data_IF_744630156915
#
_entry.id   IF_744630156915
#
_cell.length_a   1.000
_cell.length_b   1.000
_cell.length_c   1.000
_cell.angle_alpha   90.00
_cell.angle_beta   90.00
_cell.angle_gamma   90.00
#
_symmetry.space_group_name_H-M   'P 1'
#
loop_
_entity.id
_entity.type
_entity.pdbx_description
1 polymer ?
#
# COMPACT_ATOMS: atom_id res chain seq x y z
N UNK A 1 26.62 -45.34 26.38
CA UNK A 1 27.43 -45.04 27.29
C UNK A 1 26.93 -44.62 28.67
N UNK A 2 27.06 -45.29 29.60
CA UNK A 2 27.06 -45.31 31.14
C UNK A 2 25.99 -44.64 31.78
N UNK A 3 25.13 -45.53 32.19
CA UNK A 3 24.45 -45.14 33.36
C UNK A 3 23.15 -45.87 33.77
N UNK A 4 23.43 -46.79 34.18
CA UNK A 4 22.42 -47.83 34.55
C UNK A 4 23.12 -48.96 34.95
N UNK A 5 22.74 -49.37 36.97
CA UNK A 5 23.38 -50.23 37.73
C UNK A 5 24.14 -49.36 39.10
N UNK A 6 23.45 -49.19 40.02
CA UNK A 6 24.05 -49.23 40.94
C UNK A 6 22.49 -48.70 42.02
N UNK A 7 21.66 -49.73 41.60
CA UNK A 7 20.11 -49.67 42.77
C UNK A 7 19.96 -51.04 43.54
N UNK A 8 20.81 -52.01 42.70
CA UNK A 8 20.28 -53.26 43.42
C UNK A 8 21.21 -54.09 43.90
N UNK A 9 22.26 -53.16 44.31
CA UNK A 9 23.40 -53.96 45.43
C UNK A 9 22.75 -53.61 47.02
N UNK A 10 22.43 -52.70 47.00
CA UNK A 10 22.35 -52.40 49.01
C UNK A 10 21.07 -52.86 49.76
N UNK A 11 19.97 -53.99 49.19
CA UNK A 11 19.30 -54.60 49.48
C UNK A 11 19.39 -55.59 50.26
N UNK A 12 20.44 -56.37 49.70
CA UNK A 12 20.75 -57.70 49.73
C UNK A 12 21.71 -58.28 51.21
N UNK A 13 22.50 -57.15 51.81
CA UNK A 13 23.56 -56.83 52.64
C UNK A 13 22.86 -56.49 53.83
N UNK A 14 20.92 -56.48 54.19
CA UNK A 14 20.48 -56.22 55.50
C UNK A 14 19.75 -57.47 55.81
N UNK A 15 19.58 -58.58 55.05
CA UNK A 15 18.71 -59.73 55.22
C UNK A 15 19.62 -61.08 55.43
N UNK A 16 20.95 -60.84 55.98
CA UNK A 16 22.08 -62.07 56.35
C UNK A 16 22.52 -61.86 57.68
N UNK A 17 21.39 -60.61 58.98
CA UNK A 17 22.01 -60.80 60.25
C UNK A 17 20.95 -60.80 61.55
N UNK A 18 19.75 -61.76 60.77
CA UNK A 18 19.05 -62.25 61.37
C UNK A 18 18.47 -63.62 61.44
N UNK A 19 19.72 -64.29 61.46
CA UNK A 19 19.37 -66.48 61.96
C UNK A 19 20.36 -66.93 61.91
N UNK A 20 20.93 -66.51 63.09
CA UNK A 20 22.05 -68.06 63.99
C UNK A 20 21.36 -68.06 64.92
N UNK A 21 20.22 -68.90 65.74
CA UNK A 21 19.65 -69.72 66.99
C UNK A 21 20.34 -70.84 66.91
N UNK A 22 20.44 -71.42 68.07
CA UNK A 22 20.77 -72.23 68.77
C UNK A 22 22.00 -73.19 68.26
N UNK A 23 23.25 -72.86 68.89
CA UNK A 23 24.40 -74.20 69.18
C UNK A 23 24.58 -74.05 70.83
N UNK A 24 23.83 -75.01 71.38
CA UNK A 24 24.68 -74.91 73.08
C UNK A 24 24.93 -76.80 72.63
N UNK A 25 26.42 -77.34 73.09
CA UNK A 25 26.53 -78.05 73.81
C UNK A 25 27.49 -77.53 74.89
N UNK A 26 27.08 -77.90 76.46
CA UNK A 26 28.15 -77.95 77.45
C UNK A 26 29.18 -78.35 77.90
N UNK A 27 29.89 -77.67 78.91
CA UNK A 27 31.38 -77.55 79.01
C UNK A 27 32.13 -78.52 80.18
N UNK A 28 33.35 -78.30 79.91
CA UNK A 28 34.30 -78.67 80.47
C UNK A 28 34.54 -77.62 81.66
N UNK A 29 33.82 -78.30 82.71
CA UNK A 29 34.25 -77.72 83.84
C UNK A 29 36.07 -77.86 84.37
N UNK A 30 36.78 -76.23 84.33
CA UNK A 30 37.92 -76.31 85.48
C UNK A 30 37.59 -75.05 87.06
N UNK A 31 37.10 -75.52 87.76
CA UNK A 31 36.99 -74.96 88.88
C UNK A 31 38.16 -74.26 89.50
N UNK A 32 38.05 -72.66 88.85
CA UNK A 32 38.94 -71.98 89.10
C UNK A 32 38.34 -70.96 89.57
N UNK A 33 37.65 -70.11 90.82
CA UNK A 33 37.16 -69.38 91.09
C UNK A 33 37.52 -67.86 90.61
N UNK A 34 37.32 -67.58 89.38
CA UNK A 34 38.13 -66.04 88.79
C UNK A 34 37.44 -65.17 89.39
N UNK A 35 38.01 -64.57 90.50
CA UNK A 35 37.35 -63.04 91.44
C UNK A 35 38.21 -62.27 90.79
N UNK A 36 37.23 -61.98 89.85
CA UNK A 36 37.27 -60.31 88.85
C UNK A 36 36.98 -59.33 89.74
N UNK A 37 38.08 -58.69 90.45
CA UNK A 37 37.59 -57.46 91.10
C UNK A 37 37.63 -56.28 90.16
N UNK A 38 35.89 -56.17 90.12
CA UNK A 38 35.23 -54.92 89.08
C UNK A 38 35.61 -53.82 89.83
N UNK A 39 36.14 -52.79 89.53
CA UNK A 39 36.62 -51.60 90.56
C UNK A 39 34.67 -50.76 90.06
N UNK A 40 33.42 -50.48 90.44
CA UNK A 40 32.60 -50.82 90.08
C UNK A 40 32.23 -49.20 89.73
N UNK A 41 32.91 -48.32 90.40
CA UNK A 41 32.67 -46.71 90.15
C UNK A 41 33.37 -46.12 89.03
N UNK A 42 34.94 -46.82 88.46
CA UNK A 42 35.76 -46.40 87.40
C UNK A 42 35.01 -47.22 86.03
N UNK A 43 34.25 -47.86 86.07
CA UNK A 43 34.25 -49.06 85.14
C UNK A 43 32.65 -48.15 84.67
N UNK A 44 31.70 -47.49 85.87
CA UNK A 44 30.01 -47.10 85.29
C UNK A 44 30.40 -45.37 84.77
N UNK A 45 31.72 -45.05 85.48
CA UNK A 45 32.25 -43.67 84.99
C UNK A 45 32.23 -43.71 83.49
N UNK A 46 33.40 -45.08 82.67
CA UNK A 46 33.57 -45.04 81.52
C UNK A 46 32.19 -45.28 80.32
N UNK A 47 31.35 -45.59 81.48
CA UNK A 47 29.86 -46.03 80.58
C UNK A 47 29.65 -44.69 80.44
N UNK A 48 29.24 -43.59 81.13
CA UNK A 48 28.71 -42.91 81.34
C UNK A 48 29.04 -41.63 80.16
N UNK A 49 30.64 -41.93 80.68
CA UNK A 49 31.45 -41.11 79.26
C UNK A 49 30.99 -41.51 78.09
N UNK A 50 30.84 -42.80 77.28
CA UNK A 50 30.63 -43.76 76.54
C UNK A 50 28.91 -43.60 76.04
N UNK A 51 28.05 -43.45 76.72
CA UNK A 51 26.66 -43.00 76.89
C UNK A 51 26.50 -41.04 76.36
N UNK A 52 27.21 -40.50 77.20
CA UNK A 52 27.19 -38.84 76.65
C UNK A 52 27.81 -38.81 75.17
N UNK A 53 28.90 -39.39 74.66
CA UNK A 53 29.52 -39.90 73.62
C UNK A 53 28.44 -40.20 72.65
N UNK A 54 27.57 -41.28 72.48
CA UNK A 54 27.13 -41.88 71.69
C UNK A 54 25.46 -40.70 71.87
N UNK A 55 25.39 -40.17 72.78
CA UNK A 55 23.96 -39.31 72.41
C UNK A 55 24.73 -37.94 71.63
N UNK A 56 25.66 -37.36 71.83
CA UNK A 56 25.95 -36.46 70.97
C UNK A 56 26.74 -36.53 70.09
N UNK A 57 26.62 -37.87 69.26
CA UNK A 57 27.00 -38.09 67.85
C UNK A 57 25.92 -38.39 67.13
N UNK A 58 24.80 -38.93 68.12
CA UNK A 58 23.75 -39.16 67.49
C UNK A 58 22.63 -37.87 67.43
N UNK A 59 22.91 -37.07 68.35
CA UNK A 59 21.92 -35.46 67.74
C UNK A 59 23.16 -34.58 66.37
N UNK A 60 24.05 -35.17 66.53
CA UNK A 60 24.96 -34.80 65.21
C UNK A 60 24.48 -35.07 63.94
N UNK A 61 23.92 -36.77 64.19
CA UNK A 61 23.55 -37.04 62.47
C UNK A 61 21.92 -37.32 62.38
N UNK A 62 21.26 -36.80 63.68
CA UNK A 62 20.05 -36.43 63.43
C UNK A 62 19.87 -34.88 62.92
N UNK A 63 20.68 -34.12 63.14
CA UNK A 63 20.94 -32.33 62.76
C UNK A 63 21.14 -32.58 60.90
N UNK A 64 22.30 -33.75 60.84
CA UNK A 64 22.38 -33.62 59.22
C UNK A 64 22.09 -34.54 58.63
N UNK A 65 20.58 -35.23 58.72
CA UNK A 65 19.92 -35.70 58.36
C UNK A 65 18.49 -34.48 58.46
N UNK A 66 18.40 -34.44 58.98
CA UNK A 66 17.53 -32.94 59.08
C UNK A 66 17.72 -32.45 57.81
N UNK A 67 18.46 -31.23 57.88
CA UNK A 67 19.60 -30.63 56.82
C UNK A 67 19.34 -31.17 55.40
N UNK A 68 19.60 -32.45 55.58
CA UNK A 68 19.84 -32.70 54.06
C UNK A 68 18.75 -33.63 53.85
N UNK A 69 17.65 -33.58 54.30
CA UNK A 69 15.93 -33.50 54.02
C UNK A 69 15.69 -32.59 53.57
N UNK A 70 16.30 -31.35 54.39
CA UNK A 70 15.87 -30.22 53.34
C UNK A 70 16.62 -29.77 52.12
N UNK A 71 17.51 -30.00 52.15
CA UNK A 71 18.15 -29.51 51.07
C UNK A 71 17.69 -30.42 49.78
N UNK A 72 17.47 -31.80 49.81
CA UNK A 72 16.60 -32.78 49.10
C UNK A 72 15.00 -31.92 48.59
N UNK A 73 14.45 -31.98 49.70
CA UNK A 73 12.78 -31.00 48.95
C UNK A 73 13.05 -29.78 48.09
N UNK A 74 14.05 -29.06 48.87
CA UNK A 74 14.13 -27.78 48.15
C UNK A 74 15.05 -27.98 46.63
N UNK A 75 15.71 -29.59 46.47
CA UNK A 75 16.39 -29.48 44.96
C UNK A 75 15.23 -29.85 44.22
N UNK A 76 13.91 -30.48 44.51
CA UNK A 76 12.56 -31.20 44.26
C UNK A 76 11.82 -30.21 43.58
N UNK A 77 11.80 -28.81 44.31
CA UNK A 77 10.76 -28.25 43.76
C UNK A 77 11.58 -27.16 42.96
N UNK A 78 13.41 -27.09 43.16
CA UNK A 78 13.83 -26.58 42.07
C UNK A 78 13.78 -27.41 40.38
N UNK A 79 13.86 -28.51 40.65
CA UNK A 79 13.99 -29.74 39.73
C UNK A 79 12.61 -29.64 38.69
N UNK A 80 11.55 -29.65 39.41
CA UNK A 80 10.06 -29.45 39.01
C UNK A 80 9.69 -28.38 38.57
N UNK A 81 10.35 -27.06 38.62
CA UNK A 81 9.92 -25.71 38.82
C UNK A 81 10.93 -26.09 37.31
N UNK A 82 12.19 -26.17 36.85
CA UNK A 82 13.31 -26.62 35.73
C UNK A 82 11.95 -27.70 34.46
N UNK A 83 11.72 -28.81 35.04
CA UNK A 83 11.00 -29.23 34.09
C UNK A 83 9.91 -28.39 33.44
N UNK A 84 8.70 -28.06 34.56
CA UNK A 84 7.80 -27.21 33.37
C UNK A 84 7.80 -25.99 32.48
N UNK A 85 9.11 -25.66 32.86
CA UNK A 85 9.62 -24.37 31.95
C UNK A 85 10.16 -25.07 30.94
N UNK A 86 10.85 -26.14 30.92
CA UNK A 86 11.29 -26.77 29.78
C UNK A 86 9.89 -27.40 28.79
N UNK A 87 9.11 -28.45 29.76
CA UNK A 87 7.73 -28.81 28.73
C UNK A 87 7.10 -27.21 28.37
N UNK A 88 7.10 -26.15 29.01
CA UNK A 88 6.31 -25.15 28.24
C UNK A 88 7.24 -24.73 26.90
N UNK A 89 8.44 -24.17 26.83
CA UNK A 89 9.65 -24.65 25.55
C UNK A 89 9.31 -25.08 24.73
N UNK A 90 9.60 -26.87 24.82
CA UNK A 90 9.17 -27.77 23.54
C UNK A 90 7.89 -27.50 23.37
N UNK A 91 6.64 -27.52 24.07
CA UNK A 91 5.37 -27.18 23.34
C UNK A 91 5.28 -25.65 22.33
N UNK A 92 5.95 -24.66 22.92
CA UNK A 92 6.23 -23.43 22.19
C UNK A 92 6.70 -23.74 20.45
N UNK A 93 8.04 -24.72 20.51
CA UNK A 93 8.99 -25.08 19.93
C UNK A 93 8.21 -26.07 18.47
N UNK A 94 7.22 -26.48 19.22
CA UNK A 94 6.46 -27.61 18.67
C UNK A 94 5.26 -27.02 17.82
N UNK A 95 4.66 -25.82 18.40
CA UNK A 95 3.64 -24.60 17.53
C UNK A 95 4.83 -24.33 16.67
N UNK A 96 6.24 -23.76 16.70
CA UNK A 96 6.37 -22.85 15.90
C UNK A 96 6.91 -23.61 14.62
N UNK A 97 6.89 -24.63 14.94
CA UNK A 97 7.22 -25.94 13.81
C UNK A 97 6.02 -26.42 13.20
N UNK A 98 4.93 -26.46 13.58
CA UNK A 98 3.78 -26.29 12.47
C UNK A 98 3.29 -25.02 11.88
N UNK A 99 3.85 -24.09 12.48
CA UNK A 99 3.01 -22.85 11.46
C UNK A 99 4.33 -22.77 10.44
N UNK A 100 5.28 -23.23 10.92
CA UNK A 100 6.87 -23.27 9.78
C UNK A 100 6.07 -24.15 8.74
N UNK A 101 5.75 -25.14 9.14
CA UNK A 101 5.09 -25.90 7.73
C UNK A 101 3.71 -25.35 7.10
N UNK A 102 3.16 -24.60 7.73
CA UNK A 102 1.82 -24.43 7.28
C UNK A 102 2.22 -23.11 6.10
N UNK A 103 3.13 -22.45 6.58
CA UNK A 103 3.52 -21.13 6.16
C UNK A 103 4.64 -21.56 4.66
N UNK A 104 5.08 -22.81 4.70
CA UNK A 104 5.83 -23.35 3.97
C UNK A 104 5.18 -23.74 2.62
N UNK A 105 3.42 -24.32 3.38
CA UNK A 105 2.96 -24.75 1.92
C UNK A 105 1.93 -23.81 1.82
N UNK A 106 1.69 -22.79 2.15
CA UNK A 106 0.90 -21.41 1.49
C UNK A 106 1.70 -20.53 0.69
N UNK A 107 2.88 -20.55 0.88
CA UNK A 107 4.19 -20.29 0.29
C UNK A 107 4.27 -20.48 -1.31
N UNK A 108 4.23 -22.36 -0.92
CA UNK A 108 4.27 -22.85 -2.19
C UNK A 108 3.27 -23.06 -3.47
N UNK A 109 2.21 -22.92 -2.80
CA UNK A 109 0.93 -22.90 -3.61
C UNK A 109 0.91 -21.79 -4.30
N UNK A 110 1.16 -20.24 -3.39
CA UNK A 110 0.78 -18.45 -4.17
C UNK A 110 2.10 -18.52 -5.08
N UNK A 111 3.24 -19.30 -5.00
CA UNK A 111 3.58 -19.21 -5.87
C UNK A 111 3.89 -20.04 -6.70
N UNK A 112 3.35 -21.01 -7.01
CA UNK A 112 2.36 -21.86 -8.28
C UNK A 112 1.62 -20.79 -8.38
N UNK A 113 0.47 -20.57 -7.91
CA UNK A 113 -0.32 -19.27 -9.06
C UNK A 113 -0.24 -18.01 -9.16
N UNK A 114 1.43 -17.79 -9.22
CA UNK A 114 1.69 -16.53 -9.59
C UNK A 114 2.14 -16.66 -10.79
N UNK A 115 2.87 -17.92 -10.82
CA UNK A 115 3.63 -18.89 -11.98
C UNK A 115 2.59 -18.80 -13.15
N UNK A 116 1.14 -19.54 -12.70
CA UNK A 116 0.35 -19.75 -13.59
C UNK A 116 0.03 -18.43 -14.09
N UNK A 117 -0.41 -17.53 -13.20
CA UNK A 117 -1.16 -16.11 -13.39
C UNK A 117 0.07 -15.30 -14.92
N UNK A 118 1.64 -15.53 -14.87
CA UNK A 118 2.47 -14.92 -15.19
C UNK A 118 2.49 -15.60 -16.38
N UNK A 119 2.05 -17.08 -16.84
CA UNK A 119 2.45 -17.79 -18.12
C UNK A 119 0.79 -17.46 -18.37
N UNK A 120 -0.09 -17.41 -18.11
CA UNK A 120 -1.09 -16.89 -18.85
C UNK A 120 -1.46 -15.43 -19.34
N UNK A 121 -0.53 -14.33 -18.46
CA UNK A 121 -0.23 -13.18 -18.91
C UNK A 121 0.66 -12.88 -20.13
N UNK A 122 1.63 -13.30 -19.89
CA UNK A 122 2.95 -13.76 -21.67
C UNK A 122 1.98 -14.50 -22.52
N UNK A 123 1.10 -15.65 -22.35
CA UNK A 123 0.32 -16.20 -23.95
C UNK A 123 -0.60 -14.85 -23.59
N UNK A 124 -1.48 -14.21 -23.55
CA UNK A 124 -2.29 -12.95 -23.70
C UNK A 124 -1.43 -12.43 -24.46
N UNK A 125 -0.24 -11.55 -23.67
CA UNK A 125 0.51 -10.65 -24.37
C UNK A 125 1.03 -10.64 -25.98
N UNK A 126 1.35 -12.75 -26.09
CA UNK A 126 1.94 -13.25 -27.63
C UNK A 126 0.67 -13.48 -28.47
N UNK A 127 -0.36 -13.41 -28.05
CA UNK A 127 -1.49 -13.05 -28.77
C UNK A 127 -2.08 -11.85 -29.57
N UNK A 128 -2.28 -10.97 -28.68
CA UNK A 128 -2.13 -9.45 -28.40
C UNK A 128 -0.71 -8.97 -29.31
N UNK A 129 -0.06 -9.37 -29.38
CA UNK A 129 1.30 -8.87 -30.69
C UNK A 129 1.10 -9.77 -31.64
N UNK A 130 0.68 -11.05 -31.83
CA UNK A 130 0.24 -11.28 -32.97
C UNK A 130 -0.92 -10.97 -33.78
N UNK A 131 -1.85 -10.17 -32.78
CA UNK A 131 -2.99 -9.62 -33.46
C UNK A 131 -3.11 -8.31 -33.92
N UNK A 132 -2.15 -7.86 -33.49
CA UNK A 132 -0.97 -6.85 -33.62
C UNK A 132 -0.55 -6.96 -34.98
N UNK A 133 0.18 -7.76 -35.28
CA UNK A 133 0.92 -8.23 -36.53
C UNK A 133 0.35 -8.60 -37.83
N UNK A 134 -0.89 -9.09 -37.22
CA UNK A 134 -1.75 -9.53 -38.10
C UNK A 134 -2.54 -8.03 -38.89
N UNK A 135 -3.07 -7.29 -38.00
CA UNK A 135 -3.51 -5.90 -37.95
C UNK A 135 -2.45 -4.90 -39.03
N UNK A 136 -1.11 -4.79 -38.82
CA UNK A 136 -0.58 -4.37 -39.52
C UNK A 136 -0.15 -5.00 -41.05
N UNK A 137 0.10 -6.27 -40.90
CA UNK A 137 0.14 -7.12 -41.76
C UNK A 137 -1.35 -6.84 -43.05
N UNK A 138 -2.05 -6.56 -42.64
CA UNK A 138 -3.45 -6.16 -42.87
C UNK A 138 -3.75 -4.77 -44.19
N UNK A 139 -2.61 -3.99 -43.23
CA UNK A 139 -2.64 -2.81 -43.05
C UNK A 139 -1.50 -2.53 -44.31
N UNK A 140 -0.69 -2.93 -44.09
CA UNK A 140 0.44 -2.62 -45.91
C UNK A 140 0.03 -3.59 -46.82
N UNK A 141 -1.02 -4.99 -46.86
CA UNK A 141 -1.40 -5.61 -47.66
C UNK A 141 -2.59 -4.85 -48.49
N UNK A 142 -2.94 -3.91 -47.81
CA UNK A 142 -3.86 -2.79 -48.27
C UNK A 142 -2.98 -1.60 -48.35
N UNK A 143 -2.89 -1.43 -49.55
CA UNK A 143 -1.32 -0.26 -50.36
C UNK A 143 -2.74 1.17 -50.40
N UNK A 144 -3.59 1.19 -49.46
CA UNK A 144 -4.47 2.27 -49.15
C UNK A 144 -3.94 2.72 -47.77
N UNK A 145 -2.72 3.87 -47.90
CA UNK A 145 -2.34 3.66 -46.14
C UNK A 145 -3.98 4.42 -45.24
N UNK A 146 -4.23 3.42 -44.73
CA UNK A 146 -4.81 3.11 -43.60
C UNK A 146 -4.36 4.36 -42.52
N UNK A 147 -4.38 5.83 -42.70
CA UNK A 147 -4.21 6.55 -41.45
C UNK A 147 -5.49 5.56 -40.53
N UNK A 148 -4.43 5.53 -38.81
CA UNK A 148 -5.57 5.48 -37.90
C UNK A 148 -6.62 6.49 -37.81
N UNK A 149 -8.18 6.03 -38.00
CA UNK A 149 -9.09 7.06 -38.24
C UNK A 149 -8.77 8.21 -37.44
N UNK A 150 -8.62 9.61 -37.66
CA UNK A 150 -8.66 10.52 -36.53
C UNK A 150 -9.71 10.61 -35.54
N UNK A 151 -9.54 10.64 -34.66
CA UNK A 151 -10.53 11.53 -33.70
C UNK A 151 -11.36 12.80 -34.46
N UNK A 152 -12.50 12.74 -33.73
CA UNK A 152 -13.30 13.92 -34.31
C UNK A 152 -12.77 15.28 -33.71
N UNK A 153 -12.29 15.81 -32.65
CA UNK A 153 -10.89 16.51 -32.00
C UNK A 153 -10.02 16.96 -32.93
N UNK A 154 -9.48 15.78 -33.62
CA UNK A 154 -8.05 15.97 -34.36
C UNK A 154 -8.97 16.72 -35.80
N UNK A 155 -9.64 15.97 -36.46
CA UNK A 155 -10.56 16.07 -37.23
C UNK A 155 -10.88 17.73 -37.53
N UNK A 156 -11.41 18.33 -36.28
CA UNK A 156 -11.74 19.98 -36.25
C UNK A 156 -10.25 20.05 -35.66
N UNK A 157 -9.21 20.39 -35.38
CA UNK A 157 -8.01 21.03 -35.32
C UNK A 157 -7.40 20.94 -36.43
N UNK A 158 -7.62 20.22 -37.80
CA UNK A 158 -6.70 20.43 -38.97
C UNK A 158 -7.42 21.24 -39.73
N UNK A 159 -8.97 21.15 -39.47
CA UNK A 159 -9.59 22.35 -40.36
C UNK A 159 -9.36 23.51 -40.42
N UNK A 160 -9.06 23.71 -39.00
CA UNK A 160 -9.15 25.27 -38.45
C UNK A 160 -7.60 25.44 -38.58
N UNK A 161 -6.75 24.91 -39.31
CA UNK A 161 -4.64 25.18 -39.51
C UNK A 161 -4.97 26.32 -40.05
N UNK A 162 -5.85 26.72 -41.41
CA UNK A 162 -5.56 27.41 -42.39
C UNK A 162 -6.08 29.15 -41.33
N UNK A 163 -6.43 29.24 -40.69
CA UNK A 163 -6.96 30.21 -40.21
C UNK A 163 -5.88 30.87 -38.70
N UNK A 164 -4.93 29.94 -38.89
CA UNK A 164 -3.82 30.46 -37.26
C UNK A 164 -2.57 30.98 -37.61
N UNK A 165 -2.48 30.64 -39.12
CA UNK A 165 -1.25 31.48 -40.09
C UNK A 165 -1.30 32.57 -40.23
N UNK A 166 -2.93 33.34 -39.82
CA UNK A 166 -2.61 34.70 -40.29
C UNK A 166 -2.42 35.63 -39.03
N UNK A 167 -1.31 36.13 -38.66
CA UNK A 167 -0.80 37.22 -38.67
C UNK A 167 -0.84 37.69 -36.96
N UNK A 168 -1.09 36.53 -35.87
CA UNK A 168 -0.56 37.00 -34.70
C UNK A 168 0.77 36.28 -34.22
N UNK A 169 2.09 37.30 -34.52
CA UNK A 169 3.00 36.58 -33.34
C UNK A 169 2.97 36.51 -32.39
N UNK A 170 3.13 35.20 -31.32
CA UNK A 170 3.08 34.24 -30.39
C UNK A 170 1.89 33.88 -29.86
N UNK A 171 0.80 32.91 -31.15
CA UNK A 171 -0.13 32.49 -31.04
C UNK A 171 0.99 31.03 -30.09
N UNK A 172 0.89 31.00 -29.07
CA UNK A 172 1.52 29.97 -27.88
C UNK A 172 0.30 29.24 -27.22
N UNK A 173 -0.80 30.26 -26.79
CA UNK A 173 -1.71 30.03 -26.10
C UNK A 173 -3.50 30.61 -26.43
N UNK A 174 -4.47 29.27 -26.31
CA UNK A 174 -5.33 29.76 -26.81
C UNK A 174 -6.17 30.75 -26.62
N UNK A 175 -7.18 31.56 -27.66
CA UNK A 175 -7.99 32.83 -26.97
C UNK A 175 -9.13 32.55 -25.99
N UNK A 176 -8.71 32.83 -24.93
CA UNK A 176 -9.43 32.66 -23.31
C UNK A 176 -11.23 33.59 -23.67
N UNK A 177 -12.47 32.74 -23.33
CA UNK A 177 -13.77 33.33 -23.52
C UNK A 177 -14.00 33.80 -21.86
N UNK A 178 -14.78 34.67 -22.06
CA UNK A 178 -15.27 34.56 -20.31
C UNK A 178 -16.71 34.56 -21.20
N UNK A 179 -17.04 34.68 -19.33
CA UNK A 179 -18.48 34.15 -18.80
C UNK A 179 -19.13 35.33 -18.13
N UNK A 180 -19.95 35.59 -18.29
CA UNK A 180 -20.97 36.69 -18.26
C UNK A 180 -22.27 36.78 -17.44
N UNK A 181 -22.74 36.86 -16.36
CA UNK A 181 -23.89 36.54 -15.53
C UNK A 181 -24.97 37.80 -16.09
N UNK A 182 -25.84 37.44 -15.32
CA UNK A 182 -26.91 38.25 -15.13
C UNK A 182 -27.06 39.57 -15.41
N UNK A 183 -26.21 39.96 -14.56
CA UNK A 183 -26.14 41.34 -14.23
C UNK A 183 -24.57 42.09 -15.00
N UNK A 184 -24.20 41.54 -16.22
CA UNK A 184 -23.26 41.99 -16.91
C UNK A 184 -21.73 41.96 -16.39
N UNK A 185 -22.12 41.01 -15.34
CA UNK A 185 -20.64 41.00 -14.71
C UNK A 185 -19.54 39.91 -15.26
N UNK A 186 -18.20 40.39 -15.47
CA UNK A 186 -17.41 39.01 -16.11
C UNK A 186 -16.94 37.76 -14.62
N UNK A 187 -17.04 36.94 -15.44
CA UNK A 187 -16.87 35.87 -13.82
C UNK A 187 -15.22 35.86 -14.15
N UNK A 188 -14.37 35.40 -12.96
CA UNK A 188 -13.15 35.86 -13.38
C UNK A 188 -12.04 33.92 -13.76
N UNK A 189 -13.70 32.86 -14.08
CA UNK A 189 -12.92 31.89 -14.70
C UNK A 189 -13.63 31.90 -16.30
N UNK A 190 -13.12 31.97 -17.32
CA UNK A 190 -12.86 31.68 -18.66
C UNK A 190 -13.05 30.46 -19.09
N UNK A 191 -13.48 30.44 -20.39
CA UNK A 191 -13.45 29.17 -21.07
C UNK A 191 -12.50 28.98 -22.49
N UNK A 192 -12.35 28.09 -23.42
CA UNK A 192 -12.19 28.13 -24.93
C UNK A 192 -13.15 27.78 -25.61
N UNK A 193 -13.23 28.31 -26.77
CA UNK A 193 -14.03 27.98 -28.04
C UNK A 193 -12.81 26.43 -28.78
N UNK A 194 -14.29 25.42 -28.46
CA UNK A 194 -13.53 24.35 -29.34
C UNK A 194 -14.33 23.81 -30.78
N UNK A 195 -15.84 24.75 -30.89
CA UNK A 195 -16.02 24.70 -32.19
C UNK A 195 -17.32 25.72 -32.23
N UNK A 196 -17.82 26.21 -33.35
CA UNK A 196 -18.30 27.32 -33.85
C UNK A 196 -19.61 27.31 -32.74
N UNK A 197 -20.18 26.44 -31.86
CA UNK A 197 -21.28 26.97 -31.13
C UNK A 197 -20.91 26.08 -29.38
N UNK A 198 -19.68 25.77 -29.26
CA UNK A 198 -19.53 24.50 -28.46
C UNK A 198 -17.81 25.33 -27.97
N UNK A 199 -18.35 26.20 -26.54
CA UNK A 199 -17.05 26.29 -25.31
C UNK A 199 -16.99 25.16 -24.28
N UNK A 200 -15.63 24.97 -24.28
CA UNK A 200 -15.12 24.24 -23.11
C UNK A 200 -14.43 24.92 -21.47
N UNK A 201 -15.26 25.11 -20.24
CA UNK A 201 -15.13 25.71 -19.74
C UNK A 201 -14.94 24.70 -18.10
N UNK A 202 -13.83 24.98 -17.46
CA UNK A 202 -13.93 24.83 -16.29
C UNK A 202 -14.98 24.48 -15.26
N UNK A 203 -15.49 23.52 -14.61
CA UNK A 203 -16.87 23.62 -13.69
C UNK A 203 -16.20 24.79 -12.40
N UNK A 204 -17.13 25.90 -12.30
CA UNK A 204 -17.31 26.32 -11.37
C UNK A 204 -19.04 26.40 -10.68
N UNK A 205 -18.81 26.25 -9.64
CA UNK A 205 -19.89 26.41 -8.43
C UNK A 205 -21.11 27.97 -9.16
N UNK A 206 -20.25 28.32 -9.81
CA UNK A 206 -21.36 29.94 -10.57
C UNK A 206 -22.01 29.58 -11.72
N UNK A 207 -21.62 28.45 -12.34
CA UNK A 207 -22.26 28.02 -13.93
C UNK A 207 -23.97 28.41 -13.52
N UNK A 208 -24.80 28.09 -12.37
CA UNK A 208 -25.95 28.71 -12.73
C UNK A 208 -26.49 30.11 -12.51
N UNK A 209 -25.50 30.81 -12.89
CA UNK A 209 -25.19 32.40 -13.21
C UNK A 209 -25.38 32.93 -14.19
N UNK A 210 -24.61 31.88 -15.35
CA UNK A 210 -24.11 31.88 -16.60
C UNK A 210 -24.94 32.80 -17.56
N UNK A 211 -24.86 33.51 -18.03
CA UNK A 211 -26.25 33.51 -19.22
C UNK A 211 -25.65 34.05 -20.60
N UNK A 212 -24.26 34.59 -21.09
CA UNK A 212 -23.63 34.75 -22.15
C UNK A 212 -21.82 34.19 -21.92
N UNK A 213 -21.65 34.25 -23.45
CA UNK A 213 -19.76 34.22 -23.25
C UNK A 213 -20.14 35.38 -24.73
N UNK A 214 -19.16 36.07 -23.56
CA UNK A 214 -18.44 37.54 -24.26
C UNK A 214 -16.74 36.63 -25.16
N UNK A 215 -16.85 36.99 -26.29
CA UNK A 215 -15.52 36.78 -27.35
C UNK A 215 -14.95 38.39 -27.29
N UNK A 216 -13.86 38.78 -26.65
CA UNK A 216 -13.01 39.92 -26.90
C UNK A 216 -11.47 40.20 -26.80
N UNK A 217 -11.21 40.68 -28.46
CA UNK A 217 -10.22 41.15 -29.08
C UNK A 217 -9.55 41.72 -29.44
N UNK A 218 -8.92 42.71 -28.30
CA UNK A 218 -8.58 44.05 -28.47
C UNK A 218 -9.60 45.20 -28.43
N UNK A 219 -10.21 45.79 -29.37
CA UNK A 219 -11.27 47.06 -29.44
C UNK A 219 -12.89 46.12 -29.91
N UNK A 220 -12.56 44.52 -30.27
CA UNK A 220 -13.44 43.93 -31.11
C UNK A 220 -14.24 42.96 -29.70
N UNK A 221 -15.78 43.35 -29.45
CA UNK A 221 -16.19 42.18 -28.63
C UNK A 221 -17.68 41.76 -29.46
N UNK A 222 -17.32 40.28 -29.51
CA UNK A 222 -19.04 39.01 -29.55
C UNK A 222 -19.51 38.71 -28.56
N UNK A 223 -20.60 38.93 -28.61
CA UNK A 223 -21.80 38.30 -27.58
C UNK A 223 -22.86 37.20 -27.70
N UNK A 224 -22.62 35.93 -27.09
CA UNK A 224 -23.47 34.72 -27.37
C UNK A 224 -24.10 34.42 -26.13
N UNK A 225 -25.73 34.27 -26.53
CA UNK A 225 -26.26 33.65 -25.29
C UNK A 225 -26.09 32.15 -24.76
N UNK A 226 -26.21 31.59 -24.29
CA UNK A 226 -26.39 30.26 -23.66
C UNK A 226 -27.60 29.61 -23.79
N UNK A 227 -27.66 28.87 -25.19
CA UNK A 227 -28.76 27.57 -25.28
C UNK A 227 -28.72 26.32 -24.49
N UNK A 228 -27.64 25.98 -23.89
CA UNK A 228 -27.57 24.82 -23.36
C UNK A 228 -26.04 24.34 -22.64
N UNK A 229 -26.26 24.12 -21.07
CA UNK A 229 -24.73 23.64 -20.77
C UNK A 229 -24.96 22.47 -20.63
N UNK A 230 -24.18 21.54 -21.05
CA UNK A 230 -23.90 19.77 -20.65
C UNK A 230 -22.86 19.61 -19.96
N UNK A 231 -23.45 19.21 -18.50
CA UNK A 231 -22.76 18.49 -18.10
C UNK A 231 -21.83 17.43 -17.84
N UNK A 232 -20.74 17.56 -18.18
CA UNK A 232 -19.81 15.98 -18.49
C UNK A 232 -19.56 15.55 -17.22
N UNK A 233 -20.39 14.22 -17.34
CA UNK A 233 -20.17 14.23 -15.63
C UNK A 233 -18.98 12.78 -15.97
N UNK A 234 -18.24 13.10 -14.81
CA UNK A 234 -17.15 12.33 -14.12
C UNK A 234 -17.74 11.29 -12.98
N UNK A 235 -17.46 10.06 -12.55
CA UNK A 235 -18.00 9.67 -11.09
C UNK A 235 -17.67 10.38 -9.84
N UNK A 236 -18.08 10.69 -9.22
CA UNK A 236 -17.96 11.48 -8.14
C UNK A 236 -17.90 12.93 -8.07
N UNK A 237 -17.29 13.72 -9.06
CA UNK A 237 -17.64 15.27 -9.72
C UNK A 237 -17.20 15.44 -10.90
N UNK A 238 -18.09 16.55 -11.20
CA UNK A 238 -17.97 16.86 -12.88
C UNK A 238 -16.90 18.03 -12.82
N UNK A 239 -15.80 18.29 -13.66
CA UNK A 239 -14.71 18.96 -13.68
C UNK A 239 -14.82 19.82 -14.30
N UNK A 240 -15.00 19.59 -15.70
CA UNK A 240 -15.11 20.07 -16.94
C UNK A 240 -16.55 20.08 -17.49
N UNK A 241 -17.30 21.38 -17.94
CA UNK A 241 -18.87 21.67 -18.62
C UNK A 241 -18.47 22.24 -20.45
N UNK A 242 -19.45 21.56 -20.76
CA UNK A 242 -19.65 22.17 -21.96
C UNK A 242 -20.72 23.10 -22.40
N UNK A 243 -20.74 24.45 -22.42
CA UNK A 243 -21.13 25.37 -22.99
C UNK A 243 -22.08 25.23 -24.33
N UNK A 244 -23.33 25.08 -24.94
CA UNK A 244 -23.62 25.00 -26.20
C UNK A 244 -24.44 26.80 -26.16
N UNK A 245 -23.79 27.30 -27.26
CA UNK A 245 -24.61 28.72 -27.85
C UNK A 245 -25.39 28.61 -28.67
N UNK A 246 -26.31 30.07 -28.29
CA UNK A 246 -27.71 29.58 -29.02
C UNK A 246 -27.93 29.79 -30.83
N UNK A 247 -26.19 30.37 -30.89
CA UNK A 247 -25.87 31.00 -32.54
C UNK A 247 -24.32 30.26 -33.13
N UNK A 248 -24.37 30.17 -34.02
CA UNK A 248 -22.54 29.72 -34.68
C UNK A 248 -22.29 31.36 -34.49
N UNK A 249 -20.36 31.21 -34.00
CA UNK A 249 -19.75 31.85 -34.19
C UNK A 249 -19.13 31.80 -35.46
N UNK A 250 -18.60 33.45 -35.90
CA UNK A 250 -18.10 33.32 -37.14
C UNK A 250 -16.46 33.34 -37.29
N UNK A 251 -15.95 32.05 -37.67
CA UNK A 251 -14.64 31.98 -37.59
C UNK A 251 -13.68 33.16 -38.18
N UNK A 252 -12.81 33.84 -37.97
CA UNK A 252 -11.92 34.51 -38.64
C UNK A 252 -10.16 34.45 -38.35
N UNK A 253 -9.46 35.11 -38.27
CA UNK A 253 -8.30 35.74 -37.74
C UNK A 253 -8.14 35.70 -36.51
N UNK A 254 -9.03 36.17 -34.93
CA UNK A 254 -8.70 36.18 -33.73
C UNK A 254 -9.91 35.23 -32.97
N UNK A 255 -10.78 35.33 -34.00
CA UNK A 255 -11.49 34.03 -33.35
C UNK A 255 -11.90 32.53 -33.98
N UNK A 256 -11.73 31.42 -33.41
CA UNK A 256 -11.41 30.17 -33.87
C UNK A 256 -10.81 29.35 -32.61
N UNK A 257 -11.25 27.72 -32.89
CA UNK A 257 -11.26 26.79 -31.85
C UNK A 257 -10.32 26.63 -32.01
N UNK A 258 -10.06 26.37 -30.49
CA UNK A 258 -8.70 25.88 -29.50
C UNK A 258 -9.05 23.94 -29.73
N UNK A 259 -7.42 23.91 -30.51
CA UNK A 259 -7.22 21.98 -30.28
C UNK A 259 -7.05 21.54 -29.47
N UNK A 260 -7.78 20.66 -28.60
CA UNK A 260 -8.09 19.28 -27.93
C UNK A 260 -6.68 18.40 -27.85
N UNK A 261 -6.37 18.68 -26.50
CA UNK A 261 -4.93 17.35 -26.36
C UNK A 261 -5.61 15.78 -26.81
N UNK A 262 -5.34 15.12 -27.20
CA UNK A 262 -6.08 13.69 -27.79
C UNK A 262 -5.59 12.70 -27.32
N UNK A 263 -3.93 12.85 -26.70
CA UNK A 263 -3.37 11.42 -26.44
C UNK A 263 -3.52 11.21 -24.87
N UNK A 264 -3.63 10.18 -24.51
CA UNK A 264 -4.31 9.42 -23.39
C UNK A 264 -2.80 9.61 -22.52
N UNK A 265 -1.54 9.77 -23.13
CA UNK A 265 -0.20 9.64 -22.24
C UNK A 265 -0.08 11.18 -22.24
N UNK A 266 0.26 11.46 -20.62
CA UNK A 266 0.83 12.56 -20.41
C UNK A 266 2.07 13.00 -21.31
N UNK A 267 2.38 14.30 -21.40
CA UNK A 267 3.39 15.28 -22.47
C UNK A 267 4.73 15.22 -21.87
N UNK A 268 6.07 14.47 -22.10
CA UNK A 268 6.84 14.66 -20.94
C UNK A 268 7.23 16.28 -20.76
N UNK A 269 7.01 17.29 -21.68
CA UNK A 269 7.64 18.32 -21.48
C UNK A 269 6.51 19.12 -21.98
N UNK A 270 6.67 20.65 -21.87
CA UNK A 270 6.28 21.67 -22.93
C UNK A 270 4.38 22.10 -22.12
N UNK A 271 4.12 21.60 -21.24
CA UNK A 271 2.81 22.38 -20.37
C UNK A 271 3.28 24.12 -20.18
N UNK A 272 2.52 24.96 -20.43
CA UNK A 272 2.57 26.25 -19.83
C UNK A 272 0.66 26.73 -19.55
N UNK A 273 0.93 27.10 -17.93
CA UNK A 273 -0.32 28.33 -17.65
C UNK A 273 -0.80 29.46 -19.30
N UNK A 274 -2.07 29.82 -18.84
CA UNK A 274 -2.17 31.04 -19.96
C UNK A 274 -1.20 32.42 -19.65
N UNK A 275 -0.80 32.46 -19.13
CA UNK A 275 0.38 33.53 -18.54
C UNK A 275 1.55 33.27 -19.70
N UNK A 276 1.78 32.22 -20.10
CA UNK A 276 2.93 31.42 -20.72
C UNK A 276 4.23 30.99 -19.55
N UNK A 277 3.18 30.66 -18.39
CA UNK A 277 4.62 30.07 -17.28
C UNK A 277 4.43 28.62 -17.47
N UNK A 278 5.90 27.99 -17.14
CA UNK A 278 5.68 26.52 -17.80
C UNK A 278 5.17 25.90 -16.14
N UNK A 279 4.52 24.99 -16.45
CA UNK A 279 3.94 24.26 -15.80
C UNK A 279 4.15 22.51 -15.57
N UNK A 280 4.59 22.06 -14.67
CA UNK A 280 5.33 20.35 -14.08
C UNK A 280 4.53 19.67 -14.05
N UNK A 281 4.48 18.56 -14.81
CA UNK A 281 4.00 17.35 -13.71
C UNK A 281 4.92 16.98 -12.64
N UNK A 282 3.93 16.63 -11.81
CA UNK A 282 4.51 16.10 -10.72
C UNK A 282 3.69 14.93 -9.79
N UNK A 283 5.04 14.14 -9.05
CA UNK A 283 4.33 13.22 -8.21
C UNK A 283 2.74 12.79 -7.59
N UNK A 284 1.62 12.63 -7.69
CA UNK A 284 0.14 12.27 -7.37
C UNK A 284 0.22 12.43 -5.96
N UNK A 285 0.97 11.67 -5.19
CA UNK A 285 1.21 12.26 -3.77
C UNK A 285 0.98 13.71 -3.02
N UNK A 286 1.67 14.16 -3.91
CA UNK A 286 2.13 15.84 -3.58
C UNK A 286 0.44 16.51 -3.59
N UNK A 287 -0.69 15.84 -4.60
CA UNK A 287 -2.05 16.29 -4.86
C UNK A 287 -3.00 15.29 -4.09
N UNK A 288 -2.69 14.28 -3.04
CA UNK A 288 -3.56 13.69 -2.91
C UNK A 288 -4.81 14.42 -1.49
N UNK A 289 -5.69 13.73 -1.87
CA UNK A 289 -6.88 14.04 -1.01
C UNK A 289 -6.97 13.96 0.29
N UNK A 290 -7.11 14.72 1.81
CA UNK A 290 -6.74 14.19 2.77
C UNK A 290 -7.96 12.93 3.13
N UNK A 291 -8.92 12.49 2.00
CA UNK A 291 -9.83 11.69 2.33
C UNK A 291 -9.91 10.60 1.10
N UNK A 292 -8.98 10.56 0.59
CA UNK A 292 -8.47 9.39 -0.86
C UNK A 292 -6.85 9.11 -0.54
N UNK A 293 -6.45 8.56 -0.67
CA UNK A 293 -4.93 8.16 -0.64
C UNK A 293 -4.44 7.77 -2.15
N UNK A 294 -4.85 7.90 -3.11
CA UNK A 294 -5.20 8.22 -4.47
C UNK A 294 -5.97 9.31 -5.29
N UNK A 295 -5.16 9.69 -6.27
CA UNK A 295 -5.90 10.71 -6.83
C UNK A 295 -6.47 10.16 -8.56
N UNK A 296 -7.62 10.88 -8.83
CA UNK A 296 -8.59 10.03 -9.70
C UNK A 296 -7.75 9.69 -10.85
N UNK A 297 -8.20 9.10 -12.60
CA UNK A 297 -7.16 8.96 -13.75
C UNK A 297 -7.50 10.19 -14.44
N UNK A 298 -8.63 11.01 -14.08
CA UNK A 298 -9.13 12.16 -14.84
C UNK A 298 -8.07 13.17 -14.29
N UNK A 299 -7.41 13.10 -13.20
CA UNK A 299 -6.50 13.76 -12.64
C UNK A 299 -5.08 14.40 -13.04
N UNK A 300 -4.34 14.92 -13.16
CA UNK A 300 -2.64 15.00 -12.95
C UNK A 300 -2.48 15.89 -11.59
N UNK A 301 -1.41 15.43 -10.79
CA UNK A 301 -0.34 16.74 -9.62
C UNK A 301 0.34 17.64 -10.82
N UNK A 302 0.53 18.19 -10.51
CA UNK A 302 1.32 19.52 -10.76
C UNK A 302 1.94 20.64 -9.67
N UNK A 303 3.09 21.31 -10.63
CA UNK A 303 3.65 21.73 -9.73
C UNK A 303 3.44 23.21 -10.24
N UNK A 304 3.17 24.39 -9.80
CA UNK A 304 2.83 25.68 -10.67
C UNK A 304 1.64 26.35 -9.96
N UNK A 305 1.93 27.73 -10.40
CA UNK A 305 1.17 28.89 -9.90
C UNK A 305 -0.18 29.10 -10.81
N UNK A 306 -1.16 29.02 -9.89
CA UNK A 306 -2.54 29.74 -10.71
C UNK A 306 -1.72 31.12 -11.86
N UNK A 307 -2.27 31.03 -12.74
CA UNK A 307 -2.07 32.13 -13.72
C UNK A 307 -3.08 33.25 -13.49
N UNK A 308 -3.08 33.90 -14.49
CA UNK A 308 -4.46 34.85 -14.70
C UNK A 308 -5.62 33.81 -14.96
N UNK A 309 -5.97 32.67 -15.40
CA UNK A 309 -6.66 31.68 -16.10
C UNK A 309 -6.21 30.36 -15.66
N UNK A 310 -7.10 29.16 -15.28
CA UNK A 310 -7.04 27.70 -14.94
C UNK A 310 -7.14 26.79 -16.60
N UNK A 311 -6.58 27.75 -17.76
CA UNK A 311 -6.40 27.04 -18.71
C UNK A 311 -4.47 26.81 -18.81
N UNK A 312 -4.95 25.23 -19.04
CA UNK A 312 -2.90 24.28 -19.68
C UNK A 312 -3.43 24.25 -20.45
N UNK A 313 -2.14 24.28 -21.36
CA UNK A 313 -1.87 24.09 -22.70
C UNK A 313 -0.29 23.36 -23.37
N UNK A 314 -0.87 22.18 -23.64
CA UNK A 314 0.65 21.51 -24.07
C UNK A 314 1.84 22.46 -25.68
N UNK A 315 2.43 22.52 -25.57
CA UNK A 315 2.80 23.78 -26.18
C UNK A 315 3.79 22.87 -27.25
N UNK A 316 3.21 22.78 -28.43
CA UNK A 316 3.81 22.59 -29.73
C UNK A 316 3.75 23.35 -30.71
N UNK A 317 3.74 22.42 -32.48
CA UNK A 317 3.86 22.99 -33.62
C UNK A 317 2.49 23.63 -33.70
N UNK A 318 1.14 22.75 -33.12
CA UNK A 318 -0.10 23.12 -32.55
C UNK A 318 -0.14 22.98 -31.43
N UNK A 319 -0.67 24.10 -30.41
CA UNK A 319 -0.62 24.63 -29.17
C UNK A 319 -2.54 23.83 -28.63
N UNK A 320 -1.95 22.94 -27.89
CA UNK A 320 -3.67 22.00 -27.74
C UNK A 320 -3.87 22.22 -26.37
N UNK A 321 -5.12 22.35 -25.86
CA UNK A 321 -5.59 22.67 -24.87
C UNK A 321 -5.57 21.00 -23.79
N UNK A 322 -4.67 21.14 -23.23
CA UNK A 322 -4.13 20.11 -22.14
C UNK A 322 -5.54 19.63 -21.09
N UNK A 323 -5.48 20.40 -20.20
CA UNK A 323 -6.40 20.92 -19.22
C UNK A 323 -6.60 22.06 -18.51
N UNK A 324 -7.61 21.53 -17.27
CA UNK A 324 -8.22 22.51 -16.64
C UNK A 324 -7.64 22.36 -14.85
N UNK A 325 -6.25 23.32 -14.55
CA UNK A 325 -5.92 23.38 -13.35
C UNK A 325 -6.45 23.92 -12.26
N UNK A 326 -6.53 23.49 -11.52
CA UNK A 326 -7.67 24.16 -9.93
C UNK A 326 -7.12 24.76 -9.00
N UNK A 327 -7.23 25.73 -9.54
CA UNK A 327 -7.06 26.70 -8.51
C UNK A 327 -7.65 27.27 -7.27
N UNK A 328 -7.61 26.29 -6.01
CA UNK A 328 -7.66 26.85 -4.90
C UNK A 328 -6.89 27.23 -3.70
N UNK A 329 -6.66 27.88 -3.03
CA UNK A 329 -5.43 28.76 -2.45
C UNK A 329 -4.31 28.83 -2.71
N UNK A 330 -3.05 29.53 -1.80
CA UNK A 330 -1.76 29.67 -2.82
C UNK A 330 -0.78 28.57 -2.29
N UNK A 331 -1.31 26.83 -2.81
CA UNK A 331 -0.34 25.86 -2.94
C UNK A 331 0.44 25.62 -4.13
N UNK A 332 1.56 24.83 -3.35
CA UNK A 332 2.63 24.60 -4.14
C UNK A 332 2.47 23.92 -5.41
N UNK A 333 1.24 23.05 -5.39
CA UNK A 333 0.90 21.53 -5.64
C UNK A 333 -0.32 21.86 -6.08
N UNK A 334 -0.83 21.41 -7.07
CA UNK A 334 -2.73 21.52 -8.08
C UNK A 334 -2.71 20.36 -8.55
N UNK A 335 -4.34 19.88 -8.48
CA UNK A 335 -4.65 19.15 -9.65
C UNK A 335 -5.37 20.18 -10.61
N UNK A 336 -4.85 19.01 -11.66
CA UNK A 336 -5.16 19.55 -13.05
C UNK A 336 -6.10 18.61 -13.84
N UNK A 337 -7.36 18.74 -14.47
CA UNK A 337 -8.15 17.98 -14.85
C UNK A 337 -7.80 17.68 -16.60
N UNK A 338 -8.01 16.40 -17.06
CA UNK A 338 -7.24 16.62 -18.19
C UNK A 338 -8.47 15.92 -19.16
N UNK A 339 -8.50 16.94 -20.23
CA UNK A 339 -9.56 17.01 -21.34
C UNK A 339 -9.34 15.92 -22.01
N UNK A 340 -8.22 15.03 -22.09
CA UNK A 340 -8.03 13.52 -22.88
C UNK A 340 -9.71 12.50 -22.24
N UNK A 341 -9.33 12.92 -20.96
CA UNK A 341 -10.19 11.92 -20.08
C UNK A 341 -11.55 12.14 -20.34
N UNK A 342 -12.14 12.96 -21.16
CA UNK A 342 -13.28 13.06 -21.18
C UNK A 342 -13.44 13.58 -22.81
N UNK A 343 -12.91 13.04 -23.64
CA UNK A 343 -13.34 13.26 -25.30
C UNK A 343 -14.47 12.46 -25.68
N UNK A 344 -14.40 11.03 -25.17
CA UNK A 344 -15.51 10.82 -25.87
C UNK A 344 -17.18 11.55 -25.87
N UNK A 345 -16.99 11.85 -24.70
CA UNK A 345 -18.18 12.31 -24.38
C UNK A 345 -18.61 13.74 -24.67
N UNK A 346 -16.95 14.87 -24.87
CA UNK A 346 -17.38 15.70 -25.67
C UNK A 346 -17.27 15.68 -26.99
N UNK A 347 -17.18 14.80 -27.97
CA UNK A 347 -16.86 14.22 -29.21
C UNK A 347 -18.15 13.51 -29.45
N UNK A 348 -19.09 13.09 -28.98
CA UNK A 348 -20.33 13.00 -28.61
C UNK A 348 -21.40 13.90 -29.06
N UNK A 349 -21.08 14.84 -28.33
CA UNK A 349 -21.75 16.02 -28.20
C UNK A 349 -21.74 16.88 -29.27
N UNK A 350 -20.32 17.28 -29.58
CA UNK A 350 -19.72 18.48 -30.33
C UNK A 350 -20.07 18.11 -31.76
N UNK A 351 -19.38 16.65 -32.27
CA UNK A 351 -19.14 16.27 -33.27
C UNK A 351 -19.76 14.67 -33.87
N UNK A 352 -21.32 14.63 -33.52
CA UNK A 352 -21.84 13.00 -33.26
C UNK A 352 -21.57 12.61 -34.78
N UNK A 353 -21.56 11.30 -35.01
CA UNK A 353 -21.24 10.29 -36.05
C UNK A 353 -22.45 10.70 -36.75
N UNK A 354 -23.79 11.03 -36.32
CA UNK A 354 -24.51 10.34 -37.25
C UNK A 354 -25.04 12.23 -37.74
N UNK A 355 -24.63 13.05 -37.22
CA UNK A 355 -24.76 14.43 -37.95
C UNK A 355 -25.99 15.13 -37.77
N UNK A 356 -27.07 14.86 -36.88
CA UNK A 356 -27.81 15.27 -36.23
C UNK A 356 -28.38 16.71 -35.75
#
# INVERSE_FOLDING_TARGET
MANKIIFSGLIVALLQVASAEEANPEPYMNDAPLTIYVDAGKEIDQFLSLAKSIDGKQSVLEDTLERMSAEIKAAEVRCTQKVSKLQRRELRNQQTRRMLVEVKATAGSMSAEIKATEERCTQKVSELERKLEDLINLQTKSSAVATCPKRPAELACEKTHGLRSARILNNTIPYEVRLVNADGNRINRGGVLIDKRFVLIPRSLDHYTVQQVEFSFSDKVVYKKIKKVHTVLSYAFSSIMLVELDSDVDYNYWLYPTCLYTSELNPKSGLMNYDGKPIKITEDSNCYDPYSKELSPDRVCVEGNCGSSNLVVEVGRKPQLFGFIYCYNNAKYRTLYKVSSFLDTIENIVWPKNGK
#
